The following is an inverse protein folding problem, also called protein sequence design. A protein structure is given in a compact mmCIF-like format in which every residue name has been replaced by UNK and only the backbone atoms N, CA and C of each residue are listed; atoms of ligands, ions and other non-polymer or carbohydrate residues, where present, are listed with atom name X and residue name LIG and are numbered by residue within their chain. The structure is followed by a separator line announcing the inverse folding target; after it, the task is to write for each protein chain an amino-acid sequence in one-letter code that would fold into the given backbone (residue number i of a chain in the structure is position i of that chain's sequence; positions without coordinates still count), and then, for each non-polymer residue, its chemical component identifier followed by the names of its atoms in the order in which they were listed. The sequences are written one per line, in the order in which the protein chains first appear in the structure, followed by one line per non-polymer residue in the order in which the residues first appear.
data_IF_706334189232
#
_entry.id   IF_706334189232
#
_cell.length_a   1.000
_cell.length_b   1.000
_cell.length_c   1.000
_cell.angle_alpha   90.00
_cell.angle_beta   90.00
_cell.angle_gamma   90.00
#
_symmetry.space_group_name_H-M   'P 1'
#
loop_
_entity.id
_entity.type
_entity.pdbx_description
1 polymer ?
#
# COMPACT_ATOMS: atom_id res chain seq x y z
N UNK A 1 5.43 8.62 3.61
CA UNK A 1 7.17 8.38 3.84
C UNK A 1 7.65 7.64 4.68
N UNK A 2 6.62 6.97 5.66
CA UNK A 2 6.33 5.93 6.52
C UNK A 2 6.30 4.92 6.07
N UNK A 3 5.62 4.41 4.98
CA UNK A 3 5.66 3.28 4.56
C UNK A 3 6.94 2.83 3.76
N UNK A 4 7.71 3.78 3.14
CA UNK A 4 8.89 3.77 1.98
C UNK A 4 10.33 2.62 3.46
N UNK A 5 10.24 3.22 4.75
CA UNK A 5 11.29 2.98 5.67
C UNK A 5 11.06 0.96 5.80
N UNK A 6 8.90 0.99 6.09
CA UNK A 6 8.83 -0.29 6.40
C UNK A 6 8.82 -0.83 5.24
N UNK A 7 8.77 -0.80 4.28
CA UNK A 7 9.38 -1.56 2.76
C UNK A 7 10.75 -1.55 2.96
N UNK A 8 11.48 -0.86 2.94
CA UNK A 8 12.99 -0.60 2.53
C UNK A 8 13.53 -1.86 4.16
N UNK A 9 12.97 -1.79 5.23
CA UNK A 9 13.24 -2.56 6.07
C UNK A 9 12.94 -4.17 5.88
N UNK A 10 11.67 -4.36 5.44
CA UNK A 10 11.07 -5.76 4.74
C UNK A 10 11.53 -6.03 3.57
N UNK A 11 12.59 -5.43 2.81
CA UNK A 11 13.16 -5.74 1.52
C UNK A 11 14.21 -6.94 1.88
N UNK A 12 15.01 -7.34 0.53
CA UNK A 12 15.59 -8.29 0.00
C UNK A 12 17.03 -7.80 0.45
N UNK A 13 17.00 -6.45 0.57
CA UNK A 13 18.43 -5.92 1.02
C UNK A 13 18.52 -6.22 2.29
N UNK A 14 17.91 -5.96 3.55
CA UNK A 14 18.39 -6.12 5.18
C UNK A 14 18.16 -7.47 5.03
N UNK A 15 17.63 -8.40 4.38
CA UNK A 15 18.14 -10.24 4.07
C UNK A 15 19.45 -10.22 3.91
N UNK A 16 20.04 -9.36 3.04
CA UNK A 16 21.19 -10.26 1.99
C UNK A 16 22.44 -9.34 3.24
N UNK A 17 22.33 -8.13 4.06
CA UNK A 17 23.11 -7.60 4.82
C UNK A 17 22.84 -8.51 5.76
N UNK A 18 21.67 -9.62 6.41
CA UNK A 18 21.49 -10.55 7.84
C UNK A 18 22.60 -11.82 7.25
N UNK A 19 22.48 -12.41 5.75
CA UNK A 19 23.12 -13.60 5.29
C UNK A 19 24.53 -13.01 5.24
N UNK A 20 25.51 -11.94 5.10
CA UNK A 20 26.27 -11.03 4.98
C UNK A 20 26.62 -11.74 6.55
N UNK A 21 26.19 -10.88 7.65
CA UNK A 21 26.26 -10.50 8.72
C UNK A 21 26.53 -11.70 9.35
N UNK A 22 26.30 -12.73 8.88
CA UNK A 22 25.96 -14.34 8.85
C UNK A 22 27.25 -15.29 9.23
N UNK A 23 28.08 -14.44 7.97
CA UNK A 23 29.38 -15.25 7.73
C UNK A 23 30.32 -14.29 8.82
N UNK A 24 30.23 -13.59 9.61
CA UNK A 24 30.97 -12.72 11.36
C UNK A 24 30.40 -13.29 12.65
N UNK A 25 29.77 -14.44 12.55
CA UNK A 25 28.95 -14.60 13.54
C UNK A 25 29.30 -15.87 14.39
N UNK A 26 29.83 -17.16 13.41
CA UNK A 26 30.29 -18.28 14.33
C UNK A 26 29.26 -19.08 14.59
N UNK A 27 28.79 -19.49 15.99
CA UNK A 27 28.20 -20.33 16.58
C UNK A 27 26.86 -19.58 16.96
N UNK A 28 27.07 -18.59 17.02
CA UNK A 28 25.91 -17.46 17.66
C UNK A 28 24.54 -17.26 16.37
N UNK A 29 25.36 -18.41 14.88
CA UNK A 29 23.96 -18.13 13.45
C UNK A 29 22.55 -18.85 13.58
N UNK A 30 22.07 -19.68 14.72
CA UNK A 30 21.47 -19.98 14.51
C UNK A 30 20.24 -18.92 15.89
N UNK A 31 20.55 -17.92 16.54
CA UNK A 31 19.59 -16.83 17.29
C UNK A 31 18.87 -16.48 15.81
N UNK A 32 19.71 -16.34 14.85
CA UNK A 32 19.13 -14.99 13.60
C UNK A 32 18.09 -16.02 12.54
N UNK A 33 18.18 -17.15 13.20
CA UNK A 33 17.11 -17.61 11.68
C UNK A 33 16.02 -17.66 11.81
N UNK A 34 15.20 -16.93 12.81
CA UNK A 34 13.95 -16.84 13.23
C UNK A 34 13.24 -15.57 12.49
N UNK A 35 14.31 -14.12 12.52
CA UNK A 35 14.62 -13.06 11.80
C UNK A 35 14.72 -13.47 10.24
N UNK A 36 15.57 -14.29 9.69
CA UNK A 36 16.00 -14.53 8.48
C UNK A 36 14.47 -15.41 7.10
N UNK A 37 14.37 -16.10 8.29
CA UNK A 37 12.49 -16.64 8.03
C UNK A 37 11.52 -15.59 7.69
N UNK A 38 11.62 -14.84 9.00
CA UNK A 38 10.49 -13.86 8.92
C UNK A 38 10.58 -12.35 7.26
N UNK A 39 11.75 -12.32 7.55
CA UNK A 39 12.34 -11.49 6.26
C UNK A 39 12.23 -12.16 5.03
N UNK A 40 12.08 -13.37 4.86
CA UNK A 40 12.22 -14.14 3.41
C UNK A 40 10.86 -13.63 3.52
N UNK A 41 10.20 -14.67 4.45
CA UNK A 41 8.60 -14.49 3.60
C UNK A 41 8.04 -13.11 3.39
N UNK A 42 8.42 -12.07 4.51
CA UNK A 42 7.60 -10.85 4.13
C UNK A 42 8.26 -10.07 3.00
N UNK A 43 9.52 -10.11 2.73
CA UNK A 43 9.88 -9.71 1.37
C UNK A 43 9.09 -10.39 0.10
N UNK A 44 8.93 -11.75 0.11
CA UNK A 44 8.06 -12.33 -0.92
C UNK A 44 7.01 -12.11 -0.77
N UNK A 45 6.29 -11.44 0.28
CA UNK A 45 4.93 -11.39 -0.31
C UNK A 45 4.82 -9.89 -0.01
N UNK A 46 5.37 -9.01 -0.36
CA UNK A 46 5.85 -7.55 -0.39
C UNK A 46 5.55 -7.65 -2.25
N UNK A 47 6.69 -8.80 -2.41
CA UNK A 47 7.35 -8.41 -3.75
C UNK A 47 6.06 -8.98 -4.85
N UNK A 48 5.45 -9.95 -4.01
CA UNK A 48 4.18 -9.79 -4.91
C UNK A 48 2.54 -9.08 -4.94
N UNK A 49 2.75 -8.45 -3.74
CA UNK A 49 1.63 -7.13 -3.83
C UNK A 49 1.96 -5.94 -4.50
N UNK A 50 3.53 -6.13 -4.99
CA UNK A 50 3.90 -4.62 -5.77
C UNK A 50 3.66 -5.32 -7.18
N UNK A 51 3.78 -6.52 -7.56
CA UNK A 51 4.25 -6.86 -9.04
C UNK A 51 2.58 -5.92 -9.84
N UNK A 52 3.19 -5.20 -10.81
CA UNK A 52 2.52 -4.49 -11.72
C UNK A 52 2.02 -5.81 -12.93
N UNK A 53 2.23 -6.94 -13.08
CA UNK A 53 2.01 -7.37 -13.96
C UNK A 53 0.21 -8.63 -13.63
N UNK A 54 -0.18 -8.70 -14.43
CA UNK A 54 -1.72 -9.74 -14.28
C UNK A 54 -0.77 -11.38 -14.16
N UNK A 55 -2.08 -11.37 -13.19
CA UNK A 55 -2.32 -12.86 -12.71
C UNK A 55 -3.28 -13.64 -13.84
N UNK A 56 -3.28 -14.05 -14.82
CA UNK A 56 -3.70 -15.22 -15.45
C UNK A 56 -4.10 -16.65 -15.56
N UNK A 57 -3.55 -16.83 -14.59
CA UNK A 57 -3.69 -18.66 -14.55
C UNK A 57 -3.61 -18.41 -13.07
N UNK A 58 -4.09 -20.10 -12.61
CA UNK A 58 -4.24 -20.62 -10.86
C UNK A 58 -2.30 -20.88 -10.82
N UNK A 59 -1.94 -21.61 -11.98
CA UNK A 59 -0.65 -22.29 -11.70
C UNK A 59 0.73 -21.63 -11.55
N UNK A 60 0.05 -19.45 -11.80
CA UNK A 60 1.21 -18.62 -11.40
C UNK A 60 2.05 -19.24 -9.96
N UNK A 61 3.08 -18.91 -10.51
CA UNK A 61 4.12 -18.69 -9.06
C UNK A 61 3.84 -18.18 -7.76
N UNK A 62 3.49 -16.65 -8.29
CA UNK A 62 2.77 -15.73 -6.90
C UNK A 62 2.40 -16.70 -5.69
N UNK A 63 1.21 -17.24 -6.72
CA UNK A 63 -0.05 -17.75 -6.32
C UNK A 63 0.14 -19.19 -5.26
N UNK A 64 1.50 -19.32 -5.72
CA UNK A 64 2.35 -20.81 -5.07
C UNK A 64 2.87 -20.63 -4.33
N UNK A 65 3.77 -18.90 -4.21
CA UNK A 65 4.23 -18.35 -3.23
C UNK A 65 3.83 -18.05 -1.83
N UNK A 66 2.58 -17.51 -2.21
CA UNK A 66 1.20 -16.75 -1.51
C UNK A 66 0.81 -17.83 -0.49
N UNK A 67 0.62 -19.35 -0.93
CA UNK A 67 0.04 -20.53 -0.41
C UNK A 67 1.46 -20.84 0.76
N UNK A 68 2.65 -21.50 0.33
CA UNK A 68 3.87 -21.56 0.91
C UNK A 68 3.84 -20.49 2.18
N UNK A 69 3.91 -19.18 2.08
CA UNK A 69 4.17 -17.89 2.90
C UNK A 69 2.73 -17.97 3.91
N UNK A 70 1.59 -18.32 3.43
CA UNK A 70 0.13 -18.49 4.47
C UNK A 70 0.69 -19.85 5.29
N UNK A 71 0.78 -21.21 4.59
CA UNK A 71 1.46 -22.02 5.77
C UNK A 71 2.16 -21.41 6.49
N UNK A 72 3.49 -21.21 6.28
CA UNK A 72 4.33 -20.70 7.27
C UNK A 72 4.00 -19.59 8.24
N UNK A 73 3.04 -18.80 8.42
CA UNK A 73 2.44 -17.80 8.75
C UNK A 73 1.67 -18.76 10.00
N UNK A 74 0.60 -19.70 9.16
CA UNK A 74 0.53 -20.39 10.26
C UNK A 74 1.05 -21.65 11.50
N UNK A 75 1.85 -21.77 10.69
CA UNK A 75 3.00 -22.51 11.30
C UNK A 75 3.80 -21.82 12.33
N UNK A 76 3.73 -20.75 12.41
CA UNK A 76 4.81 -19.57 12.61
C UNK A 76 3.78 -19.70 14.54
N UNK A 77 2.76 -19.30 13.91
CA UNK A 77 1.75 -19.16 14.80
C UNK A 77 1.76 -20.19 15.73
N UNK A 78 1.57 -21.30 15.70
CA UNK A 78 1.07 -22.72 15.94
C UNK A 78 2.69 -22.72 17.71
N UNK A 79 4.28 -22.12 16.99
CA UNK A 79 5.23 -22.75 17.56
C UNK A 79 5.12 -21.17 18.30
N UNK A 80 4.74 -20.58 18.31
CA UNK A 80 5.21 -19.11 19.05
C UNK A 80 3.68 -19.20 20.51
N UNK A 81 2.70 -19.85 20.33
CA UNK A 81 2.10 -20.03 21.15
C UNK A 81 2.05 -21.30 22.17
N UNK A 82 2.89 -22.42 21.74
CA UNK A 82 3.31 -23.88 22.18
C UNK A 82 4.44 -23.33 23.34
N UNK A 83 5.52 -22.29 22.84
CA UNK A 83 6.29 -22.15 23.53
C UNK A 83 5.60 -21.28 25.27
N UNK A 84 4.99 -21.72 26.09
CA UNK A 84 4.59 -21.22 27.37
C UNK A 84 5.91 -20.85 28.23
N UNK A 85 7.43 -20.45 27.60
CA UNK A 85 7.94 -19.83 28.87
C UNK A 85 7.63 -18.57 29.33
N UNK A 86 7.14 -18.40 30.30
CA UNK A 86 6.33 -17.22 30.89
C UNK A 86 7.92 -15.94 30.78
N UNK A 87 8.04 -15.81 29.90
CA UNK A 87 8.58 -14.58 29.37
C UNK A 87 7.60 -13.31 29.87
N UNK A 88 8.18 -12.40 30.99
CA UNK A 88 7.27 -10.86 31.28
C UNK A 88 6.66 -10.30 30.27
N UNK A 89 5.24 -9.82 30.64
CA UNK A 89 4.55 -8.94 30.12
C UNK A 89 5.30 -7.88 29.47
N UNK A 90 4.92 -7.62 28.12
CA UNK A 90 6.17 -6.14 27.21
C UNK A 90 6.99 -6.57 26.26
N UNK A 91 6.52 -8.08 25.38
CA UNK A 91 7.18 -8.78 24.38
C UNK A 91 6.10 -9.05 23.46
N UNK A 92 5.06 -9.18 23.31
CA UNK A 92 4.22 -9.24 22.36
C UNK A 92 4.54 -9.48 21.09
N UNK A 93 4.41 -10.52 20.32
CA UNK A 93 4.92 -10.85 19.09
C UNK A 93 3.45 -10.00 18.07
N UNK A 94 3.98 -10.09 16.40
CA UNK A 94 3.18 -9.28 15.72
C UNK A 94 1.16 -9.20 16.17
N UNK A 95 0.57 -7.90 16.40
CA UNK A 95 -0.73 -7.56 17.26
C UNK A 95 -1.63 -9.05 16.07
N UNK A 96 -2.69 -9.48 17.07
CA UNK A 96 -3.08 -10.91 16.81
C UNK A 96 -4.41 -10.19 15.42
N UNK A 97 -4.25 -9.05 15.26
CA UNK A 97 -5.20 -7.78 14.36
C UNK A 97 -4.34 -7.75 12.67
N UNK A 98 -3.07 -7.49 13.02
CA UNK A 98 -2.33 -7.39 12.02
C UNK A 98 -1.84 -8.82 11.39
N UNK A 99 -1.64 -10.05 12.32
CA UNK A 99 -1.93 -11.57 11.98
C UNK A 99 -3.16 -11.96 11.12
N UNK A 100 -4.11 -11.22 11.64
CA UNK A 100 -5.93 -11.80 11.12
C UNK A 100 -5.67 -11.22 9.79
N UNK A 101 -5.25 -9.86 10.10
CA UNK A 101 -5.28 -8.99 8.29
C UNK A 101 -4.21 -9.46 7.50
N UNK A 102 -3.12 -9.87 7.74
CA UNK A 102 -2.26 -10.68 6.86
C UNK A 102 -2.91 -11.72 6.16
N UNK A 103 -3.19 -12.99 7.19
CA UNK A 103 -3.91 -14.41 6.62
C UNK A 103 -5.00 -13.64 6.01
N UNK A 104 -6.18 -12.80 6.13
CA UNK A 104 -6.92 -12.71 5.71
C UNK A 104 -6.86 -12.20 4.13
N UNK A 105 -5.53 -10.89 4.33
CA UNK A 105 -5.04 -10.79 2.96
C UNK A 105 -4.43 -11.81 1.86
N UNK A 106 -3.84 -12.30 2.12
CA UNK A 106 -3.62 -13.41 1.22
C UNK A 106 -4.96 -14.76 1.15
N UNK A 107 -5.68 -15.02 2.06
CA UNK A 107 -6.84 -15.89 1.42
C UNK A 107 -7.78 -15.07 0.47
N UNK A 108 -7.70 -14.14 1.05
CA UNK A 108 -8.93 -13.04 -0.16
C UNK A 108 -8.43 -12.41 -1.35
N UNK A 109 -7.23 -12.61 -1.51
CA UNK A 109 -6.07 -12.51 -2.57
C UNK A 109 -6.63 -13.61 -3.43
N UNK A 110 -6.18 -15.08 -3.17
CA UNK A 110 -5.96 -16.23 -4.06
C UNK A 110 -7.29 -16.63 -4.18
N UNK A 111 -8.59 -16.08 -3.09
CA UNK A 111 -9.71 -16.57 -3.66
C UNK A 111 -10.40 -15.34 -4.86
N UNK A 112 -9.91 -14.20 -4.73
CA UNK A 112 -10.28 -13.34 -5.58
C UNK A 112 -9.70 -13.97 -7.35
N UNK A 113 -8.45 -14.46 -7.48
CA UNK A 113 -7.67 -14.75 -8.36
C UNK A 113 -8.29 -16.23 -9.26
N UNK A 114 -8.78 -17.17 -8.15
CA UNK A 114 -9.46 -18.06 -8.21
C UNK A 114 -11.29 -17.69 -9.31
N UNK A 115 -11.72 -16.91 -8.08
CA UNK A 115 -13.03 -16.10 -8.84
C UNK A 115 -13.15 -15.83 -10.06
N UNK A 116 -12.06 -14.75 -10.60
CA UNK A 116 -12.11 -14.30 -11.54
C UNK A 116 -11.73 -15.23 -12.34
N UNK A 117 -10.95 -16.09 -12.38
CA UNK A 117 -10.74 -16.83 -13.28
C UNK A 117 -11.17 -18.13 -13.88
N UNK A 118 -12.51 -18.58 -12.96
CA UNK A 118 -13.42 -18.82 -13.26
C UNK A 118 -15.01 -18.63 -14.21
N UNK A 119 -15.25 -17.23 -13.22
CA UNK A 119 -16.56 -17.00 -13.66
C UNK A 119 -16.36 -16.15 -15.04
N UNK A 120 -15.23 -15.81 -15.00
CA UNK A 120 -15.22 -14.44 -16.36
C UNK A 120 -13.78 -14.50 -17.18
N UNK A 121 -13.57 -15.54 -18.39
CA UNK A 121 -13.25 -15.67 -19.06
C UNK A 121 -12.41 -14.38 -19.55
N UNK A 122 -10.55 -14.37 -19.91
CA UNK A 122 -10.19 -13.17 -20.60
C UNK A 122 -9.62 -12.03 -18.94
N UNK A 123 -10.47 -12.30 -18.20
CA UNK A 123 -9.71 -11.50 -16.79
C UNK A 123 -8.78 -11.79 -16.19
N UNK A 124 -8.15 -10.80 -16.18
CA UNK A 124 -7.02 -10.71 -14.62
C UNK A 124 -6.72 -10.01 -14.10
N UNK A 125 -6.18 -10.39 -12.45
CA UNK A 125 -5.91 -9.85 -11.12
C UNK A 125 -4.75 -8.81 -11.49
N UNK A 126 -4.03 -7.88 -11.44
CA UNK A 126 -3.30 -7.35 -11.19
C UNK A 126 -3.03 -6.89 -9.95
N UNK A 127 -2.31 -7.19 -8.80
CA UNK A 127 -1.79 -7.38 -7.22
C UNK A 127 -1.51 -6.32 -7.11
N UNK A 128 -0.65 -5.53 -7.50
CA UNK A 128 -0.24 -3.80 -7.10
C UNK A 128 -1.95 -3.14 -7.50
N UNK A 129 -2.48 -3.62 -8.21
CA UNK A 129 -4.05 -2.85 -7.81
C UNK A 129 -4.90 -3.06 -6.90
N UNK A 130 -4.88 -3.82 -5.65
CA UNK A 130 -5.61 -4.26 -5.20
C UNK A 130 -5.69 -3.19 -3.63
N UNK A 131 -4.41 -2.30 -3.33
CA UNK A 131 -3.86 -1.67 -2.34
C UNK A 131 -5.11 -0.30 -2.13
N UNK A 132 -4.89 0.58 -1.40
CA UNK A 132 -5.09 1.56 -1.39
C UNK A 132 -4.24 2.77 -1.92
N UNK A 133 -3.34 2.92 -2.20
CA UNK A 133 -2.14 3.15 -2.83
C UNK A 133 -2.61 4.32 -3.77
N UNK A 134 -3.43 4.02 -4.96
CA UNK A 134 -4.25 4.87 -5.81
C UNK A 134 -5.52 5.92 -4.39
N UNK A 135 -5.68 5.98 -3.69
CA UNK A 135 -7.01 6.52 -2.99
C UNK A 135 -6.06 7.25 -2.08
N UNK A 136 -4.58 6.94 -1.74
CA UNK A 136 -3.95 7.87 -0.85
C UNK A 136 -2.99 9.00 -1.92
N UNK A 137 -2.79 8.90 -3.37
CA UNK A 137 -2.17 9.69 -4.01
C UNK A 137 -3.20 10.70 -4.17
N UNK A 138 -4.69 10.10 -4.43
CA UNK A 138 -5.79 11.12 -4.71
C UNK A 138 -5.74 11.85 -3.34
N UNK A 139 -5.95 11.94 -1.98
CA UNK A 139 -6.03 12.16 -0.94
C UNK A 139 -4.89 13.38 -1.44
N UNK A 140 -3.65 13.06 -1.44
CA UNK A 140 -2.45 13.93 -1.70
C UNK A 140 -2.25 14.40 -2.69
N UNK A 141 -3.09 14.54 -3.63
CA UNK A 141 -3.24 15.74 -4.83
C UNK A 141 -4.51 16.41 -4.38
N UNK A 142 -5.54 15.98 -3.63
CA UNK A 142 -6.61 16.77 -3.11
C UNK A 142 -5.90 18.04 -2.26
N UNK A 143 -4.86 17.54 -1.43
CA UNK A 143 -4.13 18.62 -0.42
C UNK A 143 -3.07 19.82 -0.96
N UNK A 144 -2.60 18.81 -1.91
CA UNK A 144 -1.24 19.44 -2.12
C UNK A 144 -1.28 20.21 -3.40
N UNK A 145 -2.01 19.87 -4.65
CA UNK A 145 -2.49 20.32 -6.28
C UNK A 145 -4.01 21.37 -6.06
N UNK A 146 -4.87 21.02 -4.98
CA UNK A 146 -6.03 21.89 -4.97
C UNK A 146 -6.05 22.52 -4.09
N UNK A 147 -5.60 22.24 -3.03
CA UNK A 147 -5.94 23.14 -1.64
C UNK A 147 -4.34 24.18 -1.51
N UNK A 148 -3.82 23.87 -2.15
CA UNK A 148 -2.21 24.57 -2.44
C UNK A 148 -1.76 24.60 -0.55
N UNK A 149 -1.70 25.82 -0.12
CA UNK A 149 -1.26 25.73 1.39
C UNK A 149 -2.30 25.49 2.37
N UNK A 150 -3.77 25.04 1.97
CA UNK A 150 -4.43 24.91 2.73
C UNK A 150 -4.26 23.30 2.93
N UNK A 151 -3.45 22.87 3.67
CA UNK A 151 -3.68 20.90 3.77
C UNK A 151 -4.17 20.34 4.34
N UNK A 152 -5.50 20.91 4.98
CA UNK A 152 -6.48 20.35 5.56
C UNK A 152 -7.74 21.03 5.34
N UNK A 153 -8.23 21.12 4.23
CA UNK A 153 -9.67 21.40 3.74
C UNK A 153 -10.79 21.01 4.55
N UNK A 154 -11.81 22.05 4.18
CA UNK A 154 -13.42 21.91 5.04
C UNK A 154 -13.89 20.76 4.02
N UNK A 155 -14.69 19.97 4.56
CA UNK A 155 -15.63 18.93 3.91
C UNK A 155 -16.51 20.04 2.53
N UNK A 156 -16.44 20.68 2.61
CA UNK A 156 -17.15 21.78 1.64
C UNK A 156 -16.36 22.24 0.41
N UNK A 157 -14.81 22.16 0.82
CA UNK A 157 -13.62 22.84 -0.24
C UNK A 157 -13.64 21.47 -0.96
N UNK A 158 -13.33 20.43 0.11
CA UNK A 158 -12.86 18.93 -0.36
C UNK A 158 -14.43 18.89 -1.46
N UNK A 159 -15.36 18.91 -1.19
CA UNK A 159 -16.48 18.53 -2.33
C UNK A 159 -16.27 19.05 -3.39
N UNK A 160 -16.19 20.65 -3.50
CA UNK A 160 -16.03 21.35 -4.57
C UNK A 160 -14.85 21.31 -5.35
N UNK A 161 -13.56 20.95 -4.82
CA UNK A 161 -12.47 20.07 -5.41
C UNK A 161 -12.66 19.00 -6.23
N UNK A 162 -13.23 18.05 -5.44
CA UNK A 162 -13.79 16.55 -5.93
C UNK A 162 -14.80 16.41 -7.40
N UNK A 163 -15.58 17.33 -7.37
CA UNK A 163 -16.66 17.74 -8.22
C UNK A 163 -15.80 18.34 -9.54
N UNK A 164 -14.69 19.45 -9.52
CA UNK A 164 -14.15 20.23 -10.21
C UNK A 164 -13.00 18.94 -10.68
N UNK A 165 -12.88 18.04 -10.43
CA UNK A 165 -11.84 17.20 -10.89
C UNK A 165 -12.89 16.16 -12.02
N UNK A 166 -14.24 15.49 -11.10
CA UNK A 166 -14.44 14.34 -11.68
C UNK A 166 -15.67 15.58 -13.26
N UNK A 167 -15.67 16.62 -13.24
CA UNK A 167 -16.25 17.66 -14.13
C UNK A 167 -14.85 17.93 -15.06
N UNK A 168 -13.41 17.24 -14.71
CA UNK A 168 -12.58 18.05 -15.75
C UNK A 168 -12.32 19.63 -15.62
N UNK A 169 -12.77 20.12 -14.82
CA UNK A 169 -12.83 21.81 -14.35
C UNK A 169 -11.67 21.74 -13.37
N UNK A 170 -10.94 23.26 -13.93
CA UNK A 170 -9.60 23.49 -13.21
C UNK A 170 -10.56 24.09 -12.00
N UNK A 171 -9.93 23.57 -10.48
CA UNK A 171 -10.38 24.35 -9.82
C UNK A 171 -9.97 25.71 -9.24
N UNK A 172 -10.85 26.32 -9.28
CA UNK A 172 -10.53 28.23 -9.20
C UNK A 172 -10.01 28.40 -8.00
N UNK A 173 -9.04 28.56 -7.40
CA UNK A 173 -8.49 28.45 -6.16
C UNK A 173 -8.64 30.11 -6.21
N UNK A 174 -9.52 30.89 -5.71
CA UNK A 174 -9.82 32.41 -5.04
C UNK A 174 -8.58 32.67 -4.53
N UNK A 175 -7.79 31.83 -3.88
CA UNK A 175 -6.39 32.66 -3.32
C UNK A 175 -4.73 32.05 -3.51
N UNK A 176 -4.50 32.46 -4.60
CA UNK A 176 -3.42 32.65 -5.20
C UNK A 176 -3.46 34.21 -5.93
N UNK A 177 -2.23 34.52 -6.16
CA UNK A 177 -2.23 36.29 -6.52
C UNK A 177 -2.14 36.71 -7.68
N UNK A 178 -2.54 38.28 -7.97
CA UNK A 178 -1.87 38.73 -9.40
C UNK A 178 -2.41 38.59 -10.79
N UNK A 179 -3.38 38.89 -10.65
CA UNK A 179 -3.67 39.70 -11.43
C UNK A 179 -4.63 41.10 -11.69
N UNK A 180 -3.81 42.45 -11.09
CA UNK A 180 -4.93 43.40 -11.38
C UNK A 180 -5.65 43.51 -13.04
N UNK A 181 -6.93 43.49 -12.90
CA UNK A 181 -7.42 43.50 -14.32
C UNK A 181 -7.63 44.92 -14.06
N UNK A 182 -6.25 45.95 -14.80
CA UNK A 182 -6.30 47.15 -14.82
C UNK A 182 -8.07 47.51 -15.66
N UNK A 183 -8.59 48.23 -14.84
CA UNK A 183 -10.16 49.07 -15.29
C UNK A 183 -10.07 49.43 -16.53
N UNK A 184 -9.50 48.93 -17.87
CA UNK A 184 -9.55 49.97 -19.34
C UNK A 184 -11.64 49.86 -19.24
N UNK A 185 -12.10 50.66 -19.13
CA UNK A 185 -13.16 51.39 -19.28
C UNK A 185 -12.82 51.53 -20.99
N UNK A 186 -13.88 50.28 -21.59
CA UNK A 186 -14.25 50.46 -22.49
C UNK A 186 -16.24 49.81 -22.92
N UNK A 187 -16.69 51.50 -22.64
CA UNK A 187 -18.12 51.55 -22.31
C UNK A 187 -18.74 51.20 -23.66
N UNK A 188 -19.33 49.87 -23.84
CA UNK A 188 -20.09 49.23 -25.06
C UNK A 188 -21.44 49.64 -24.93
N UNK A 189 -22.24 50.77 -25.25
CA UNK A 189 -23.13 51.09 -25.65
C UNK A 189 -23.80 50.81 -26.73
N UNK A 190 -24.89 49.39 -26.11
CA UNK A 190 -25.65 48.88 -27.37
C UNK A 190 -26.67 49.66 -27.28
N UNK A 191 -27.06 50.47 -28.56
CA UNK A 191 -28.35 51.49 -29.12
C UNK A 191 -28.81 50.26 -29.77
N UNK A 192 -30.02 49.78 -29.65
CA UNK A 192 -31.33 49.13 -30.07
C UNK A 192 -31.72 49.88 -31.19
N UNK A 193 -31.63 49.85 -32.44
CA UNK A 193 -32.55 49.91 -32.89
C UNK A 193 -33.77 48.81 -34.22
#
# INVERSE_FOLDING_TARGET
MIKKLAVNVLDSEIRNLMLAYKGSLGEKDCELDGAKQFLKNTSKLISVYRDKRSVHLLEDQRLKDLKEIQAWFNDWQTHSFCSKVKLEKDGENMSEQCRKDIQSTIIGFLQLCCTISHEISGWSVVPAMINFDPIENRFCQQRGKFNGLNTNPTALQYQQNANSVILGQSALSKKTNTWRLRSNSRNFKHSIK
#
